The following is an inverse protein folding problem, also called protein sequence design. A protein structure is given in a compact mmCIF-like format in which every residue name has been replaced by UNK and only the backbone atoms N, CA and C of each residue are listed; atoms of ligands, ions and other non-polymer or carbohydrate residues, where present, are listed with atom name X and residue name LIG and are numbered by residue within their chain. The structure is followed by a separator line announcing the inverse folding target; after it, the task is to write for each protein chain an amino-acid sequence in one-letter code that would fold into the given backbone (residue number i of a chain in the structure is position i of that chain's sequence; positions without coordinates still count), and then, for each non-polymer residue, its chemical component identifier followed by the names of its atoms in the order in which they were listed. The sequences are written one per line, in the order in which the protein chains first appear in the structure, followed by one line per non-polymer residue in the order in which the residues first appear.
data_IF_994632226131
#
_entry.id   IF_994632226131
#
_cell.length_a   1.000
_cell.length_b   1.000
_cell.length_c   1.000
_cell.angle_alpha   90.00
_cell.angle_beta   90.00
_cell.angle_gamma   90.00
#
_symmetry.space_group_name_H-M   'P 1'
#
loop_
_entity.id
_entity.type
_entity.pdbx_description
1 polymer ?
2 non-polymer ?
3 non-polymer ?
4 water ?
#
# COMPACT_ATOMS: atom_id res chain seq x y z
N UNK A 25 -25.23 -5.98 -1.65
CA UNK A 25 -25.03 -7.09 -0.71
C UNK A 25 -24.12 -6.66 0.43
N UNK A 26 -24.53 -6.97 1.67
CA UNK A 26 -23.75 -6.58 2.84
C UNK A 26 -22.36 -7.21 2.82
N UNK A 27 -21.34 -6.44 3.19
CA UNK A 27 -19.99 -6.99 3.19
C UNK A 27 -19.84 -8.02 4.28
N UNK A 28 -18.83 -8.87 4.12
CA UNK A 28 -18.50 -9.90 5.09
C UNK A 28 -17.00 -10.13 5.11
N UNK A 29 -16.56 -10.84 6.14
CA UNK A 29 -15.18 -11.26 6.31
C UNK A 29 -15.26 -12.60 7.01
N UNK A 30 -15.17 -13.67 6.22
CA UNK A 30 -15.22 -15.03 6.75
C UNK A 30 -13.82 -15.55 7.00
N UNK A 31 -13.65 -16.24 8.12
CA UNK A 31 -12.36 -16.73 8.54
C UNK A 31 -12.46 -18.18 8.98
N UNK A 32 -11.57 -19.02 8.50
CA UNK A 32 -11.47 -20.41 8.92
C UNK A 32 -10.10 -20.66 9.51
N UNK A 33 -10.07 -21.16 10.75
CA UNK A 33 -8.81 -21.51 11.37
C UNK A 33 -8.32 -22.84 10.82
N UNK A 34 -7.05 -22.88 10.43
CA UNK A 34 -6.46 -24.10 9.90
C UNK A 34 -5.75 -24.90 11.00
N UNK A 35 -5.53 -24.28 12.15
CA UNK A 35 -4.92 -24.94 13.30
C UNK A 35 -5.33 -24.21 14.56
N UNK A 36 -5.02 -24.79 15.72
CA UNK A 36 -5.32 -24.12 16.98
C UNK A 36 -4.36 -22.98 17.29
N UNK A 37 -3.35 -22.81 16.43
CA UNK A 37 -2.40 -21.70 16.57
C UNK A 37 -2.90 -20.44 15.88
N UNK A 38 -3.93 -20.58 15.06
CA UNK A 38 -4.52 -19.42 14.39
C UNK A 38 -5.23 -18.54 15.40
N UNK A 39 -5.25 -17.24 15.14
CA UNK A 39 -5.97 -16.29 15.97
C UNK A 39 -6.96 -15.50 15.11
N UNK A 40 -8.21 -15.37 15.58
CA UNK A 40 -9.18 -14.55 14.85
C UNK A 40 -8.69 -13.11 14.78
N UNK A 41 -8.56 -12.56 13.56
CA UNK A 41 -8.10 -11.17 13.42
C UNK A 41 -9.02 -10.17 14.12
N UNK A 42 -8.41 -9.18 14.77
CA UNK A 42 -9.14 -8.21 15.57
C UNK A 42 -8.79 -6.78 15.21
N UNK A 43 -9.77 -5.91 15.38
CA UNK A 43 -9.54 -4.49 15.16
C UNK A 43 -8.83 -3.89 16.36
N UNK A 44 -7.80 -3.08 16.10
CA UNK A 44 -7.00 -2.49 17.15
C UNK A 44 -7.65 -1.31 17.84
N UNK A 45 -8.62 -0.70 17.16
CA UNK A 45 -9.42 0.37 17.72
C UNK A 45 -10.83 0.30 17.11
N UNK A 46 -11.81 0.95 17.75
CA UNK A 46 -13.18 0.81 17.25
C UNK A 46 -13.43 1.16 15.79
N UNK A 47 -12.69 2.11 15.22
CA UNK A 47 -12.88 2.51 13.82
C UNK A 47 -11.64 2.21 13.00
N UNK A 48 -10.83 1.25 13.45
CA UNK A 48 -9.61 0.88 12.75
C UNK A 48 -9.87 0.47 11.31
N UNK A 49 -8.89 0.73 10.43
CA UNK A 49 -9.02 0.34 9.04
C UNK A 49 -8.90 -1.16 8.94
N UNK A 50 -8.11 -1.74 9.83
CA UNK A 50 -7.64 -3.09 9.65
C UNK A 50 -7.88 -4.06 10.79
N UNK A 51 -7.63 -5.32 10.50
CA UNK A 51 -7.76 -6.39 11.49
C UNK A 51 -6.36 -6.94 11.71
N UNK A 52 -5.89 -6.96 12.96
CA UNK A 52 -4.53 -7.42 13.20
C UNK A 52 -4.37 -8.91 12.99
N UNK A 53 -3.27 -9.29 12.34
CA UNK A 53 -2.94 -10.69 12.04
C UNK A 53 -1.84 -11.20 12.96
N UNK A 54 -2.07 -12.37 13.55
CA UNK A 54 -1.10 -12.95 14.48
C UNK A 54 -0.30 -14.09 13.84
N UNK A 55 0.98 -14.17 14.17
CA UNK A 55 1.79 -15.30 13.73
C UNK A 55 1.32 -16.60 14.36
N UNK A 56 1.26 -17.65 13.55
CA UNK A 56 0.93 -18.97 14.05
C UNK A 56 2.20 -19.73 14.41
N UNK A 57 3.35 -19.09 14.26
CA UNK A 57 4.63 -19.76 14.44
C UNK A 57 5.66 -18.95 15.22
N UNK A 58 6.66 -19.65 15.77
CA UNK A 58 7.89 -19.01 16.21
C UNK A 58 8.80 -18.96 15.00
N UNK A 59 9.32 -17.78 14.68
CA UNK A 59 10.18 -17.64 13.52
C UNK A 59 11.04 -16.42 13.69
N UNK A 60 11.60 -15.94 12.58
CA UNK A 60 12.36 -14.70 12.59
C UNK A 60 12.45 -14.11 11.20
N UNK A 61 12.65 -12.80 11.15
CA UNK A 61 12.95 -12.14 9.89
C UNK A 61 14.40 -11.68 9.98
N UNK A 62 15.28 -12.32 9.20
CA UNK A 62 16.70 -11.99 9.36
C UNK A 62 17.00 -10.56 8.94
N UNK A 63 18.00 -9.96 9.58
CA UNK A 63 18.51 -8.67 9.16
C UNK A 63 18.72 -8.61 7.65
N UNK A 64 18.20 -7.55 7.04
CA UNK A 64 18.33 -7.32 5.60
C UNK A 64 17.76 -8.45 4.75
N UNK A 65 16.85 -9.23 5.36
CA UNK A 65 16.26 -10.38 4.71
C UNK A 65 14.75 -10.39 4.74
N UNK A 66 14.17 -11.58 4.68
CA UNK A 66 12.73 -11.73 4.54
C UNK A 66 12.29 -13.03 5.17
N UNK A 67 10.99 -13.13 5.43
CA UNK A 67 10.40 -14.37 5.90
C UNK A 67 8.95 -14.41 5.49
N UNK A 68 8.43 -15.61 5.26
CA UNK A 68 6.99 -15.79 5.10
C UNK A 68 6.50 -16.36 6.42
N UNK A 69 5.58 -15.63 7.04
CA UNK A 69 5.06 -16.02 8.35
C UNK A 69 3.62 -16.51 8.19
N UNK A 70 3.38 -17.79 8.48
CA UNK A 70 2.01 -18.30 8.37
C UNK A 70 1.08 -17.73 9.44
N UNK A 71 -0.16 -17.50 9.05
CA UNK A 71 -1.23 -17.15 10.00
C UNK A 71 -2.10 -18.35 10.37
N UNK A 72 -1.99 -19.43 9.59
CA UNK A 72 -2.88 -20.58 9.72
C UNK A 72 -4.36 -20.18 9.59
N UNK A 73 -4.63 -19.14 8.80
CA UNK A 73 -5.98 -18.73 8.43
C UNK A 73 -6.27 -18.94 6.95
N UNK A 74 -7.49 -19.33 6.65
CA UNK A 74 -8.04 -19.14 5.33
C UNK A 74 -9.20 -18.18 5.46
N UNK A 75 -9.45 -17.39 4.41
CA UNK A 75 -10.42 -16.31 4.50
C UNK A 75 -11.24 -16.17 3.23
N UNK A 76 -12.32 -15.39 3.34
CA UNK A 76 -13.10 -14.98 2.19
C UNK A 76 -13.63 -13.58 2.42
N UNK A 77 -13.52 -12.74 1.39
CA UNK A 77 -14.06 -11.38 1.42
C UNK A 77 -14.91 -11.19 0.15
N UNK A 78 -15.71 -10.13 0.08
CA UNK A 78 -16.68 -10.05 -1.01
C UNK A 78 -16.10 -9.68 -2.38
N UNK A 79 -16.81 -10.11 -3.43
CA UNK A 79 -16.60 -9.55 -4.76
C UNK A 79 -16.61 -8.01 -4.67
N UNK A 80 -15.66 -7.39 -5.36
CA UNK A 80 -15.52 -5.95 -5.33
C UNK A 80 -14.60 -5.47 -4.23
N UNK A 81 -13.94 -6.41 -3.55
CA UNK A 81 -12.90 -6.09 -2.58
C UNK A 81 -11.71 -7.03 -2.75
N UNK A 82 -10.61 -6.70 -2.11
CA UNK A 82 -9.58 -7.67 -1.83
C UNK A 82 -9.08 -7.43 -0.42
N UNK A 83 -8.38 -8.40 0.15
CA UNK A 83 -7.79 -8.22 1.47
C UNK A 83 -6.33 -7.85 1.30
N UNK A 84 -5.96 -6.66 1.80
CA UNK A 84 -4.59 -6.20 1.73
C UNK A 84 -3.84 -6.45 3.04
N UNK A 85 -2.75 -7.18 2.98
CA UNK A 85 -1.87 -7.31 4.13
C UNK A 85 -1.01 -6.06 4.17
N UNK A 86 -1.09 -5.31 5.28
CA UNK A 86 -0.47 -4.01 5.42
C UNK A 86 0.41 -3.97 6.67
N UNK A 87 1.44 -3.13 6.67
CA UNK A 87 2.37 -3.06 7.80
C UNK A 87 1.82 -2.28 9.00
N UNK A 88 2.13 -2.75 10.20
CA UNK A 88 1.92 -1.99 11.43
C UNK A 88 3.02 -0.95 11.63
N UNK A 89 2.65 0.20 12.18
CA UNK A 89 3.62 1.29 12.35
C UNK A 89 4.63 1.08 13.47
N UNK A 90 4.23 0.44 14.57
CA UNK A 90 5.18 0.11 15.63
C UNK A 90 6.33 -0.74 15.13
N UNK A 91 5.99 -1.83 14.43
CA UNK A 91 7.02 -2.69 13.90
C UNK A 91 7.85 -1.98 12.82
N UNK A 92 7.21 -1.12 12.03
CA UNK A 92 7.94 -0.36 11.01
C UNK A 92 8.99 0.53 11.66
N UNK A 93 8.60 1.28 12.68
CA UNK A 93 9.54 2.21 13.27
C UNK A 93 10.54 1.55 14.21
N UNK A 94 10.08 0.65 15.06
CA UNK A 94 10.98 0.05 16.04
C UNK A 94 11.94 -0.97 15.44
N UNK A 95 11.50 -1.66 14.39
CA UNK A 95 12.26 -2.82 13.90
C UNK A 95 12.53 -2.77 12.38
N UNK A 96 12.12 -1.69 11.72
CA UNK A 96 12.30 -1.54 10.26
C UNK A 96 11.62 -2.66 9.48
N UNK A 97 10.52 -3.16 10.01
CA UNK A 97 9.74 -4.20 9.33
C UNK A 97 8.76 -3.62 8.31
N UNK A 98 8.70 -4.24 7.13
CA UNK A 98 7.74 -3.85 6.12
C UNK A 98 7.09 -5.11 5.56
N UNK A 99 5.91 -4.95 4.99
CA UNK A 99 5.15 -6.06 4.44
C UNK A 99 5.29 -6.08 2.92
N UNK A 100 5.77 -7.19 2.38
CA UNK A 100 5.83 -7.36 0.95
C UNK A 100 4.56 -8.01 0.43
N UNK A 101 4.48 -8.09 -0.88
CA UNK A 101 3.34 -8.74 -1.48
C UNK A 101 2.00 -8.22 -0.95
N UNK A 102 1.16 -9.07 -0.37
CA UNK A 102 0.03 -8.61 0.41
C UNK A 102 -1.32 -8.53 -0.29
N UNK A 103 -1.40 -8.96 -1.55
CA UNK A 103 -2.68 -8.90 -2.26
C UNK A 103 -3.41 -10.24 -2.16
N UNK A 104 -4.38 -10.32 -1.25
CA UNK A 104 -5.18 -11.56 -1.11
C UNK A 104 -6.47 -11.43 -1.91
N UNK A 105 -6.61 -12.28 -2.92
CA UNK A 105 -7.80 -12.26 -3.75
C UNK A 105 -9.05 -12.72 -3.00
N UNK A 106 -10.18 -12.12 -3.35
CA UNK A 106 -11.44 -12.40 -2.67
C UNK A 106 -11.86 -13.87 -2.79
N UNK A 107 -11.38 -14.56 -3.83
CA UNK A 107 -11.71 -15.96 -4.03
C UNK A 107 -10.61 -16.93 -3.67
N UNK A 108 -9.56 -16.43 -3.01
CA UNK A 108 -8.46 -17.26 -2.55
C UNK A 108 -8.85 -18.02 -1.29
N UNK A 109 -8.67 -19.34 -1.32
CA UNK A 109 -9.05 -20.18 -0.20
C UNK A 109 -7.88 -20.98 0.40
N UNK A 110 -6.65 -20.63 0.02
CA UNK A 110 -5.48 -21.25 0.62
C UNK A 110 -5.07 -20.57 1.91
N UNK A 111 -3.92 -20.98 2.47
CA UNK A 111 -3.45 -20.38 3.71
C UNK A 111 -2.93 -18.96 3.48
N UNK A 112 -3.20 -18.05 4.41
CA UNK A 112 -2.78 -16.67 4.26
C UNK A 112 -1.42 -16.48 4.91
N UNK A 113 -0.43 -16.10 4.11
CA UNK A 113 0.91 -15.88 4.60
C UNK A 113 1.30 -14.43 4.59
N UNK A 114 2.05 -14.01 5.62
CA UNK A 114 2.54 -12.65 5.68
C UNK A 114 4.01 -12.63 5.28
N UNK A 115 4.33 -11.84 4.26
CA UNK A 115 5.71 -11.74 3.82
C UNK A 115 6.31 -10.46 4.39
N UNK A 116 7.32 -10.63 5.23
CA UNK A 116 7.95 -9.50 5.88
C UNK A 116 9.35 -9.28 5.35
N UNK A 117 9.70 -8.02 5.10
CA UNK A 117 11.08 -7.60 4.85
C UNK A 117 11.61 -6.90 6.09
N UNK A 118 12.89 -7.09 6.39
CA UNK A 118 13.54 -6.43 7.51
C UNK A 118 14.62 -5.49 6.98
N UNK A 119 14.37 -4.21 7.08
CA UNK A 119 15.26 -3.20 6.53
C UNK A 119 16.22 -2.64 7.54
N UNK A 120 16.68 -3.50 8.41
CA UNK A 120 17.67 -3.09 9.41
C UNK A 120 18.74 -4.16 9.49
N UNK A 121 19.77 -3.87 10.28
CA UNK A 121 20.87 -4.79 10.50
C UNK A 121 20.63 -5.69 11.70
N UNK A 122 19.43 -5.67 12.26
CA UNK A 122 19.12 -6.51 13.42
C UNK A 122 18.03 -7.52 13.11
N UNK A 123 18.27 -8.80 13.43
CA UNK A 123 17.24 -9.83 13.29
C UNK A 123 16.00 -9.45 14.07
N UNK A 124 14.83 -9.80 13.54
CA UNK A 124 13.55 -9.55 14.20
C UNK A 124 12.89 -10.86 14.58
N UNK A 125 12.71 -11.06 15.88
CA UNK A 125 12.11 -12.29 16.39
C UNK A 125 10.59 -12.26 16.25
N UNK A 126 10.03 -13.38 15.80
CA UNK A 126 8.59 -13.57 15.79
C UNK A 126 8.19 -14.72 16.71
N UNK A 127 7.34 -14.42 17.69
CA UNK A 127 6.80 -15.45 18.58
C UNK A 127 5.36 -15.76 18.20
N UNK A 128 4.92 -16.99 18.44
CA UNK A 128 3.54 -17.29 18.07
C UNK A 128 2.59 -16.39 18.85
N UNK A 129 1.60 -15.87 18.15
CA UNK A 129 0.67 -14.94 18.75
C UNK A 129 1.01 -13.47 18.54
N UNK A 130 2.25 -13.19 18.14
CA UNK A 130 2.64 -11.80 17.90
C UNK A 130 1.83 -11.22 16.73
N UNK A 131 1.31 -10.02 16.90
CA UNK A 131 0.58 -9.36 15.81
C UNK A 131 1.57 -8.66 14.88
N UNK A 132 1.74 -9.23 13.69
CA UNK A 132 2.84 -8.86 12.80
C UNK A 132 2.44 -8.12 11.54
N UNK A 133 1.14 -7.89 11.37
CA UNK A 133 0.63 -7.15 10.22
C UNK A 133 -0.83 -6.83 10.49
N UNK A 134 -1.48 -6.12 9.56
CA UNK A 134 -2.92 -5.91 9.65
C UNK A 134 -3.55 -6.14 8.29
N UNK A 135 -4.79 -6.58 8.28
CA UNK A 135 -5.50 -6.88 7.05
C UNK A 135 -6.56 -5.82 6.82
N UNK A 136 -6.53 -5.21 5.63
CA UNK A 136 -7.53 -4.18 5.29
C UNK A 136 -8.34 -4.66 4.10
N UNK A 137 -9.66 -4.62 4.21
CA UNK A 137 -10.53 -5.05 3.12
C UNK A 137 -10.83 -3.85 2.24
N UNK A 138 -10.04 -3.72 1.18
CA UNK A 138 -10.05 -2.57 0.29
C UNK A 138 -11.12 -2.72 -0.79
N UNK A 139 -11.89 -1.67 -1.02
CA UNK A 139 -12.86 -1.66 -2.12
C UNK A 139 -12.17 -1.35 -3.44
N UNK A 140 -12.55 -2.12 -4.47
CA UNK A 140 -11.98 -2.00 -5.80
C UNK A 140 -13.06 -2.12 -6.87
N UNK A 141 -12.66 -1.88 -8.12
CA UNK A 141 -13.48 -2.25 -9.27
C UNK A 141 -12.67 -3.20 -10.14
N UNK A 142 -13.34 -4.10 -10.84
CA UNK A 142 -12.64 -5.07 -11.71
C UNK A 142 -13.30 -5.16 -13.09
N UNK A 143 -13.35 -4.04 -13.81
CA UNK A 143 -13.96 -4.06 -15.14
C UNK A 143 -13.16 -4.88 -16.14
N UNK A 144 -13.83 -5.35 -17.17
CA UNK A 144 -13.14 -6.10 -18.22
C UNK A 144 -12.21 -5.16 -18.98
N UNK A 145 -10.94 -5.54 -19.06
CA UNK A 145 -9.94 -4.71 -19.71
C UNK A 145 -10.15 -4.66 -21.22
N UNK A 146 -10.01 -3.47 -21.80
CA UNK A 146 -10.16 -3.31 -23.24
C UNK A 146 -8.99 -2.53 -23.84
N UNK A 147 -8.42 -3.06 -24.92
CA UNK A 147 -7.42 -2.31 -25.67
C UNK A 147 -8.10 -1.31 -26.60
N UNK A 148 -7.59 -0.08 -26.61
CA UNK A 148 -8.12 0.96 -27.49
C UNK A 148 -7.00 1.60 -28.32
N UNK A 149 -7.37 2.23 -29.42
CA UNK A 149 -6.39 2.92 -30.25
C UNK A 149 -6.11 4.32 -29.71
N UNK A 150 -7.09 4.90 -29.03
CA UNK A 150 -6.95 6.23 -28.46
C UNK A 150 -7.71 6.37 -27.15
N UNK A 151 -7.03 6.91 -26.14
CA UNK A 151 -7.63 7.20 -24.85
C UNK A 151 -8.22 8.60 -24.87
N UNK A 152 -9.20 8.83 -24.01
CA UNK A 152 -9.74 10.18 -23.88
C UNK A 152 -8.63 11.07 -23.31
N UNK A 153 -8.62 12.33 -23.73
CA UNK A 153 -7.58 13.27 -23.32
C UNK A 153 -7.96 13.96 -22.02
N UNK A 154 -6.95 14.33 -21.23
CA UNK A 154 -7.18 15.00 -19.95
C UNK A 154 -6.28 16.20 -19.84
N UNK A 155 -6.72 17.22 -19.08
CA UNK A 155 -5.88 18.36 -18.79
C UNK A 155 -5.06 18.05 -17.56
N UNK A 156 -3.78 17.75 -17.75
CA UNK A 156 -2.91 17.43 -16.62
C UNK A 156 -1.57 18.14 -16.72
N UNK A 157 -1.40 19.18 -15.90
CA UNK A 157 -0.22 20.01 -15.94
C UNK A 157 -0.34 21.11 -16.98
N UNK B 25 -21.24 6.24 -13.51
CA UNK B 25 -21.19 5.34 -14.67
C UNK B 25 -20.57 4.00 -14.36
N UNK B 26 -20.70 3.05 -15.29
CA UNK B 26 -20.03 1.76 -15.20
C UNK B 26 -18.52 1.95 -15.16
N UNK B 27 -17.82 1.18 -14.30
CA UNK B 27 -16.36 1.30 -14.28
C UNK B 27 -15.77 0.78 -15.57
N UNK B 28 -14.53 1.18 -15.85
CA UNK B 28 -13.85 0.76 -17.06
C UNK B 28 -12.35 0.69 -16.79
N UNK B 29 -11.65 0.01 -17.69
CA UNK B 29 -10.20 -0.05 -17.69
C UNK B 29 -9.78 -0.14 -19.15
N UNK B 30 -9.29 0.96 -19.69
CA UNK B 30 -8.88 1.03 -21.08
C UNK B 30 -7.36 1.14 -21.17
N UNK B 31 -6.77 0.38 -22.09
CA UNK B 31 -5.32 0.43 -22.29
C UNK B 31 -4.97 0.71 -23.74
N UNK B 32 -3.92 1.50 -23.93
CA UNK B 32 -3.39 1.78 -25.25
C UNK B 32 -1.95 1.34 -25.34
N UNK B 33 -1.63 0.51 -26.32
CA UNK B 33 -0.27 0.03 -26.48
C UNK B 33 0.59 1.09 -27.15
N UNK B 34 1.78 1.31 -26.59
CA UNK B 34 2.71 2.31 -27.10
C UNK B 34 3.81 1.68 -27.96
N UNK B 35 3.86 0.36 -27.95
CA UNK B 35 4.74 -0.40 -28.85
C UNK B 35 4.19 -1.80 -28.96
N UNK B 36 4.73 -2.58 -29.89
CA UNK B 36 4.36 -3.98 -30.06
C UNK B 36 4.68 -4.83 -28.84
N UNK B 37 5.62 -4.35 -28.03
CA UNK B 37 6.11 -5.11 -26.88
C UNK B 37 5.15 -5.05 -25.70
N UNK B 38 4.23 -4.09 -25.72
CA UNK B 38 3.23 -3.99 -24.67
C UNK B 38 2.33 -5.22 -24.65
N UNK B 39 1.89 -5.62 -23.46
CA UNK B 39 0.97 -6.75 -23.28
C UNK B 39 -0.28 -6.27 -22.57
N UNK B 40 -1.44 -6.65 -23.07
CA UNK B 40 -2.69 -6.34 -22.39
C UNK B 40 -2.64 -6.91 -20.97
N UNK B 41 -2.90 -6.06 -19.97
CA UNK B 41 -2.92 -6.56 -18.59
C UNK B 41 -3.90 -7.72 -18.41
N UNK B 42 -3.56 -8.66 -17.54
CA UNK B 42 -4.29 -9.92 -17.44
C UNK B 42 -4.83 -10.20 -16.04
N UNK B 43 -6.14 -10.37 -15.90
CA UNK B 43 -6.77 -10.80 -14.64
C UNK B 43 -6.22 -12.14 -14.17
N UNK B 44 -6.35 -12.41 -12.89
CA UNK B 44 -6.10 -13.74 -12.35
C UNK B 44 -7.43 -14.46 -12.20
N UNK B 45 -7.68 -15.01 -11.01
CA UNK B 45 -8.97 -15.63 -10.71
C UNK B 45 -10.14 -14.66 -10.98
N UNK B 46 -11.36 -15.18 -11.11
CA UNK B 46 -12.50 -14.29 -11.45
C UNK B 46 -12.81 -13.18 -10.44
N UNK B 47 -12.54 -13.40 -9.16
CA UNK B 47 -12.76 -12.35 -8.17
C UNK B 47 -11.43 -11.69 -7.81
N UNK B 48 -10.40 -11.97 -8.59
CA UNK B 48 -9.07 -11.46 -8.30
C UNK B 48 -9.00 -9.95 -8.34
N UNK B 49 -8.05 -9.43 -7.59
CA UNK B 49 -7.95 -8.01 -7.34
C UNK B 49 -7.37 -7.27 -8.52
N UNK B 50 -6.47 -7.92 -9.23
CA UNK B 50 -5.55 -7.20 -10.09
C UNK B 50 -5.44 -7.71 -11.50
N UNK B 51 -4.68 -6.94 -12.27
CA UNK B 51 -4.37 -7.24 -13.66
C UNK B 51 -2.85 -7.31 -13.74
N UNK B 52 -2.30 -8.45 -14.15
CA UNK B 52 -0.85 -8.58 -14.20
C UNK B 52 -0.25 -7.72 -15.30
N UNK B 53 0.81 -6.99 -14.94
CA UNK B 53 1.53 -6.13 -15.88
C UNK B 53 2.78 -6.80 -16.36
N UNK B 54 3.05 -6.73 -17.66
CA UNK B 54 4.24 -7.33 -18.24
C UNK B 54 5.28 -6.30 -18.64
N UNK B 55 6.55 -6.67 -18.49
CA UNK B 55 7.64 -5.82 -18.94
C UNK B 55 7.67 -5.72 -20.45
N UNK B 56 7.87 -4.51 -20.96
CA UNK B 56 8.07 -4.30 -22.40
C UNK B 56 9.54 -4.33 -22.77
N UNK B 57 10.41 -4.58 -21.81
CA UNK B 57 11.85 -4.58 -22.05
C UNK B 57 12.59 -5.75 -21.43
N UNK B 58 13.79 -6.03 -21.94
CA UNK B 58 14.79 -6.79 -21.21
C UNK B 58 15.50 -5.80 -20.30
N UNK B 59 15.58 -6.10 -19.01
CA UNK B 59 16.25 -5.23 -18.08
C UNK B 59 16.69 -6.05 -16.88
N UNK B 60 17.06 -5.38 -15.80
CA UNK B 60 17.35 -6.07 -14.57
C UNK B 60 17.11 -5.12 -13.42
N UNK B 61 16.89 -5.69 -12.25
CA UNK B 61 16.83 -4.89 -11.04
C UNK B 61 18.04 -5.27 -10.22
N UNK B 62 19.01 -4.34 -10.10
CA UNK B 62 20.27 -4.66 -9.42
C UNK B 62 20.05 -5.04 -7.96
N UNK B 63 20.90 -5.93 -7.45
CA UNK B 63 20.91 -6.29 -6.02
C UNK B 63 20.94 -5.03 -5.17
N UNK B 64 20.05 -4.99 -4.18
CA UNK B 64 19.93 -3.89 -3.24
C UNK B 64 19.71 -2.57 -3.95
N UNK B 65 19.13 -2.64 -5.15
CA UNK B 65 18.89 -1.46 -5.95
C UNK B 65 17.47 -1.35 -6.48
N UNK B 66 17.34 -0.68 -7.63
CA UNK B 66 16.03 -0.36 -8.16
C UNK B 66 16.06 -0.28 -9.67
N UNK B 67 14.89 -0.36 -10.28
CA UNK B 67 14.79 -0.17 -11.72
C UNK B 67 13.44 0.38 -12.07
N UNK B 68 13.38 1.12 -13.17
CA UNK B 68 12.13 1.59 -13.73
C UNK B 68 11.86 0.72 -14.97
N UNK B 69 10.80 -0.09 -14.91
CA UNK B 69 10.48 -1.02 -15.99
C UNK B 69 9.26 -0.52 -16.75
N UNK B 70 9.45 -0.14 -18.03
CA UNK B 70 8.30 0.32 -18.82
C UNK B 70 7.34 -0.81 -19.18
N UNK B 71 6.05 -0.51 -19.19
CA UNK B 71 5.03 -1.43 -19.68
C UNK B 71 4.68 -1.09 -21.13
N UNK B 72 5.08 0.11 -21.57
CA UNK B 72 4.68 0.63 -22.88
C UNK B 72 3.16 0.65 -23.02
N UNK B 73 2.47 0.91 -21.91
CA UNK B 73 1.04 1.14 -21.92
C UNK B 73 0.74 2.54 -21.40
N UNK B 74 -0.28 3.15 -21.99
CA UNK B 74 -1.00 4.24 -21.33
C UNK B 74 -2.38 3.69 -20.97
N UNK B 75 -2.95 4.21 -19.89
CA UNK B 75 -4.22 3.68 -19.42
C UNK B 75 -5.22 4.77 -19.02
N UNK B 76 -6.46 4.36 -18.84
CA UNK B 76 -7.49 5.20 -18.25
C UNK B 76 -8.34 4.38 -17.30
N UNK B 77 -8.57 4.92 -16.10
CA UNK B 77 -9.44 4.31 -15.11
C UNK B 77 -10.40 5.40 -14.62
N UNK B 78 -11.51 5.03 -13.94
CA UNK B 78 -12.54 6.05 -13.67
C UNK B 78 -12.21 7.05 -12.58
N UNK B 79 -12.83 8.22 -12.69
CA UNK B 79 -12.84 9.17 -11.59
C UNK B 79 -13.38 8.47 -10.35
N UNK B 80 -12.77 8.73 -9.20
CA UNK B 80 -13.18 8.05 -7.99
C UNK B 80 -12.37 6.79 -7.74
N UNK B 81 -11.41 6.53 -8.62
CA UNK B 81 -10.47 5.42 -8.44
C UNK B 81 -9.05 5.88 -8.76
N UNK B 82 -8.07 5.04 -8.46
CA UNK B 82 -6.75 5.16 -9.03
C UNK B 82 -6.24 3.76 -9.32
N UNK B 83 -5.22 3.66 -10.16
CA UNK B 83 -4.62 2.37 -10.46
C UNK B 83 -3.37 2.23 -9.62
N UNK B 84 -3.35 1.22 -8.74
CA UNK B 84 -2.22 0.99 -7.88
C UNK B 84 -1.34 -0.10 -8.48
N UNK B 85 -0.07 0.19 -8.70
CA UNK B 85 0.87 -0.88 -9.07
C UNK B 85 1.26 -1.61 -7.78
N UNK B 86 0.95 -2.90 -7.72
CA UNK B 86 1.11 -3.66 -6.48
C UNK B 86 2.01 -4.87 -6.73
N UNK B 87 2.68 -5.35 -5.67
CA UNK B 87 3.60 -6.47 -5.86
C UNK B 87 2.96 -7.85 -5.98
N UNK B 88 3.58 -8.69 -6.81
CA UNK B 88 3.17 -10.10 -6.86
C UNK B 88 3.85 -10.89 -5.74
N UNK B 89 3.16 -11.90 -5.22
CA UNK B 89 3.72 -12.64 -4.09
C UNK B 89 4.90 -13.52 -4.46
N UNK B 90 4.85 -14.18 -5.61
CA UNK B 90 5.95 -15.03 -6.03
C UNK B 90 7.25 -14.27 -6.07
N UNK B 91 7.25 -13.13 -6.75
CA UNK B 91 8.47 -12.35 -6.84
C UNK B 91 8.95 -11.82 -5.50
N UNK B 92 8.03 -11.56 -4.58
CA UNK B 92 8.39 -11.13 -3.23
C UNK B 92 9.17 -12.18 -2.45
N UNK B 93 8.64 -13.39 -2.33
CA UNK B 93 9.39 -14.39 -1.54
C UNK B 93 10.55 -15.02 -2.29
N UNK B 94 10.44 -15.12 -3.62
CA UNK B 94 11.47 -15.80 -4.40
C UNK B 94 12.65 -14.87 -4.71
N UNK B 95 12.36 -13.59 -4.95
CA UNK B 95 13.40 -12.65 -5.40
C UNK B 95 13.57 -11.42 -4.51
N UNK B 96 12.77 -11.31 -3.45
CA UNK B 96 12.76 -10.14 -2.58
C UNK B 96 12.40 -8.85 -3.33
N UNK B 97 11.55 -8.99 -4.34
CA UNK B 97 11.12 -7.85 -5.14
C UNK B 97 9.93 -7.14 -4.50
N UNK B 98 9.98 -5.81 -4.42
CA UNK B 98 8.84 -5.01 -4.00
C UNK B 98 8.60 -3.90 -5.00
N UNK B 99 7.39 -3.36 -5.00
CA UNK B 99 7.02 -2.27 -5.90
C UNK B 99 7.10 -0.95 -5.16
N UNK B 100 7.87 -0.02 -5.71
CA UNK B 100 7.92 1.32 -5.15
C UNK B 100 6.91 2.21 -5.84
N UNK B 101 6.74 3.42 -5.34
CA UNK B 101 5.81 4.36 -5.94
C UNK B 101 4.42 3.76 -6.16
N UNK B 102 3.93 3.73 -7.38
CA UNK B 102 2.78 2.90 -7.70
C UNK B 102 1.42 3.57 -7.79
N UNK B 103 1.35 4.87 -7.57
CA UNK B 103 0.08 5.58 -7.64
C UNK B 103 -0.17 6.16 -9.02
N UNK B 104 -1.00 5.49 -9.82
CA UNK B 104 -1.32 5.99 -11.14
C UNK B 104 -2.65 6.73 -11.09
N UNK B 105 -2.60 8.04 -11.31
CA UNK B 105 -3.81 8.85 -11.21
C UNK B 105 -4.79 8.54 -12.35
N UNK B 106 -6.09 8.69 -12.08
CA UNK B 106 -7.13 8.41 -13.07
C UNK B 106 -7.04 9.31 -14.31
N UNK B 107 -6.40 10.47 -14.17
CA UNK B 107 -6.21 11.36 -15.32
C UNK B 107 -4.83 11.29 -15.95
N UNK B 108 -4.01 10.33 -15.54
CA UNK B 108 -2.69 10.17 -16.12
C UNK B 108 -2.73 9.40 -17.43
N UNK B 109 -2.22 10.01 -18.49
CA UNK B 109 -2.26 9.41 -19.82
C UNK B 109 -0.87 9.19 -20.41
N UNK B 110 0.16 9.32 -19.58
CA UNK B 110 1.52 9.03 -20.00
C UNK B 110 1.86 7.56 -19.95
N UNK B 111 3.12 7.22 -20.22
CA UNK B 111 3.54 5.81 -20.14
C UNK B 111 3.57 5.33 -18.70
N UNK B 112 3.07 4.12 -18.45
CA UNK B 112 3.02 3.57 -17.11
C UNK B 112 4.31 2.78 -16.83
N UNK B 113 5.07 3.25 -15.84
CA UNK B 113 6.31 2.60 -15.46
C UNK B 113 6.18 1.90 -14.13
N UNK B 114 6.86 0.78 -13.99
CA UNK B 114 6.87 0.02 -12.75
C UNK B 114 8.20 0.22 -12.07
N UNK B 115 8.18 0.76 -10.84
CA UNK B 115 9.39 0.90 -10.06
C UNK B 115 9.54 -0.32 -9.16
N UNK B 116 10.62 -1.06 -9.34
CA UNK B 116 10.90 -2.22 -8.52
C UNK B 116 12.10 -1.97 -7.63
N UNK B 117 11.98 -2.35 -6.36
CA UNK B 117 13.11 -2.42 -5.45
C UNK B 117 13.50 -3.89 -5.29
N UNK B 118 14.79 -4.16 -5.25
CA UNK B 118 15.33 -5.51 -5.07
C UNK B 118 15.98 -5.58 -3.69
N UNK B 119 15.31 -6.20 -2.75
CA UNK B 119 15.82 -6.27 -1.39
C UNK B 119 16.63 -7.51 -1.11
N UNK B 120 17.28 -8.01 -2.12
CA UNK B 120 18.16 -9.16 -2.00
C UNK B 120 19.55 -8.79 -2.49
N UNK B 121 20.49 -9.73 -2.32
CA UNK B 121 21.86 -9.51 -2.74
C UNK B 121 22.18 -10.16 -4.08
N UNK B 122 21.16 -10.45 -4.88
CA UNK B 122 21.37 -10.96 -6.23
C UNK B 122 20.57 -10.15 -7.24
N UNK B 123 21.14 -9.86 -8.41
CA UNK B 123 20.39 -9.14 -9.44
C UNK B 123 19.16 -9.95 -9.86
N UNK B 124 18.07 -9.27 -10.19
CA UNK B 124 16.86 -9.92 -10.70
C UNK B 124 16.71 -9.61 -12.18
N UNK B 125 16.76 -10.66 -13.01
CA UNK B 125 16.63 -10.46 -14.44
C UNK B 125 15.17 -10.30 -14.87
N UNK B 126 14.92 -9.35 -15.76
CA UNK B 126 13.61 -9.14 -16.34
C UNK B 126 13.71 -9.34 -17.85
N UNK B 127 12.91 -10.24 -18.39
CA UNK B 127 12.87 -10.47 -19.83
C UNK B 127 11.58 -9.85 -20.36
N UNK B 128 11.55 -9.40 -21.61
CA UNK B 128 10.31 -8.81 -22.07
C UNK B 128 9.18 -9.85 -22.06
N UNK B 129 8.02 -9.41 -21.60
CA UNK B 129 6.87 -10.28 -21.45
C UNK B 129 6.71 -10.82 -20.04
N UNK B 130 7.75 -10.69 -19.22
CA UNK B 130 7.70 -11.21 -17.84
C UNK B 130 6.69 -10.40 -17.02
N UNK B 131 5.86 -11.07 -16.23
CA UNK B 131 4.89 -10.38 -15.37
C UNK B 131 5.56 -9.90 -14.08
N UNK B 132 5.64 -8.58 -13.91
CA UNK B 132 6.50 -7.98 -12.88
C UNK B 132 5.74 -7.29 -11.75
N UNK B 133 4.43 -7.17 -11.91
CA UNK B 133 3.57 -6.50 -10.91
C UNK B 133 2.11 -6.75 -11.25
N UNK B 134 1.20 -6.27 -10.41
CA UNK B 134 -0.22 -6.37 -10.71
C UNK B 134 -0.89 -5.05 -10.40
N UNK B 135 -1.74 -4.61 -11.31
CA UNK B 135 -2.43 -3.33 -11.19
C UNK B 135 -3.80 -3.55 -10.56
N UNK B 136 -4.12 -2.75 -9.53
CA UNK B 136 -5.38 -2.85 -8.81
C UNK B 136 -6.08 -1.52 -8.91
N UNK B 137 -7.33 -1.54 -9.32
CA UNK B 137 -8.07 -0.30 -9.45
C UNK B 137 -8.84 -0.06 -8.16
N UNK B 138 -8.23 0.76 -7.31
CA UNK B 138 -8.70 1.01 -5.94
C UNK B 138 -9.75 2.11 -5.91
N UNK B 139 -10.82 1.91 -5.15
CA UNK B 139 -11.83 2.94 -4.97
C UNK B 139 -11.39 3.90 -3.87
N UNK B 140 -11.59 5.19 -4.13
CA UNK B 140 -11.20 6.26 -3.22
C UNK B 140 -12.27 7.35 -3.15
N UNK B 141 -12.11 8.26 -2.20
CA UNK B 141 -12.87 9.52 -2.23
C UNK B 141 -11.89 10.68 -2.33
N UNK B 142 -12.34 11.78 -2.91
CA UNK B 142 -11.49 12.97 -3.06
C UNK B 142 -12.24 14.25 -2.67
N UNK B 143 -12.68 14.34 -1.41
CA UNK B 143 -13.40 15.55 -1.01
C UNK B 143 -12.48 16.76 -0.91
N UNK B 144 -13.08 17.95 -0.89
CA UNK B 144 -12.31 19.15 -0.62
C UNK B 144 -11.86 19.11 0.83
N UNK B 145 -10.64 19.57 1.08
CA UNK B 145 -10.16 19.61 2.45
C UNK B 145 -10.93 20.66 3.24
N UNK B 146 -11.42 20.28 4.42
CA UNK B 146 -11.99 21.23 5.36
C UNK B 146 -11.06 21.42 6.55
N UNK B 147 -10.52 22.62 6.67
CA UNK B 147 -9.64 22.92 7.80
C UNK B 147 -10.47 23.24 9.03
N UNK B 148 -10.11 22.63 10.15
CA UNK B 148 -10.84 22.78 11.39
C UNK B 148 -9.88 23.21 12.52
N UNK B 149 -10.44 23.80 13.57
CA UNK B 149 -9.66 24.18 14.74
C UNK B 149 -9.61 23.03 15.74
N UNK B 150 -10.61 22.18 15.71
CA UNK B 150 -10.67 21.03 16.58
C UNK B 150 -11.29 19.83 15.87
N UNK B 151 -10.80 18.65 16.21
CA UNK B 151 -11.37 17.41 15.71
C UNK B 151 -12.10 16.73 16.85
N UNK B 152 -12.96 15.77 16.54
CA UNK B 152 -13.63 14.98 17.56
C UNK B 152 -12.63 14.10 18.32
N UNK B 153 -12.99 13.71 19.53
CA UNK B 153 -12.16 12.83 20.34
C UNK B 153 -12.67 11.40 20.23
N UNK B 154 -11.74 10.45 20.17
CA UNK B 154 -12.07 9.05 19.99
C UNK B 154 -11.39 8.18 21.05
N UNK B 155 -11.76 6.90 21.07
CA UNK B 155 -11.09 5.92 21.91
C UNK B 155 -9.61 5.78 21.59
N UNK B 156 -9.28 5.69 20.30
CA UNK B 156 -7.87 5.58 19.90
C UNK B 156 -7.09 6.81 20.32
N UNK B 157 -7.73 7.97 20.19
CA UNK B 157 -7.06 9.24 20.48
C UNK B 157 -5.76 9.39 19.72
N UNK B 158 -4.68 9.65 20.45
CA UNK B 158 -3.36 9.85 19.88
C UNK B 158 -2.56 8.55 19.85
N UNK B 159 -3.20 7.43 20.15
CA UNK B 159 -2.53 6.15 20.13
C UNK B 159 -2.08 5.75 18.73
N UNK B 160 -0.82 5.35 18.61
CA UNK B 160 -0.30 4.86 17.35
C UNK B 160 1.07 4.29 17.57
N UNK B 161 1.71 3.86 16.48
CA UNK B 161 3.07 3.33 16.54
C UNK B 161 3.26 2.28 17.64
N UNK B 162 2.32 1.34 17.69
CA UNK B 162 2.44 0.19 18.57
C UNK B 162 1.67 0.30 19.86
N UNK B 163 0.77 1.27 19.95
CA UNK B 163 0.07 1.56 21.19
C UNK B 163 -0.79 0.39 21.67
N UNK B 164 -1.25 -0.45 20.75
CA UNK B 164 -2.08 -1.60 21.12
C UNK B 164 -1.25 -2.85 21.42
N UNK B 165 0.08 -2.72 21.40
CA UNK B 165 0.95 -3.77 21.89
C UNK B 165 1.45 -4.77 20.86
N UNK B 166 2.28 -5.70 21.33
CA UNK B 166 2.91 -6.71 20.52
C UNK B 166 1.93 -7.80 20.12
N UNK C 26 -21.96 12.59 2.81
CA UNK C 26 -20.84 12.97 1.93
C UNK C 26 -19.49 12.72 2.59
N UNK C 27 -18.52 12.23 1.80
CA UNK C 27 -17.17 12.05 2.35
C UNK C 27 -16.59 13.38 2.77
N UNK C 28 -15.67 13.33 3.73
CA UNK C 28 -15.00 14.52 4.20
C UNK C 28 -13.52 14.24 4.44
N UNK C 29 -12.75 15.31 4.58
CA UNK C 29 -11.34 15.23 4.93
C UNK C 29 -11.07 16.45 5.80
N UNK C 30 -11.16 16.26 7.10
CA UNK C 30 -10.92 17.31 8.08
C UNK C 30 -9.44 17.34 8.48
N UNK C 31 -8.87 18.54 8.46
CA UNK C 31 -7.45 18.72 8.77
C UNK C 31 -7.27 19.82 9.81
N UNK C 32 -6.56 19.49 10.88
CA UNK C 32 -6.17 20.45 11.91
C UNK C 32 -4.66 20.72 11.84
N UNK C 33 -4.27 21.97 11.64
CA UNK C 33 -2.86 22.34 11.73
C UNK C 33 -2.40 22.33 13.19
N UNK C 34 -1.28 21.67 13.44
CA UNK C 34 -0.75 21.58 14.80
C UNK C 34 0.28 22.67 15.06
N UNK C 35 0.75 23.29 13.98
CA UNK C 35 1.68 24.40 14.07
C UNK C 35 1.65 25.20 12.79
N UNK C 36 2.31 26.35 12.79
CA UNK C 36 2.41 27.17 11.59
C UNK C 36 3.34 26.56 10.54
N UNK C 37 4.01 25.46 10.88
CA UNK C 37 4.86 24.78 9.91
C UNK C 37 4.02 23.92 8.97
N UNK C 38 2.82 23.57 9.40
CA UNK C 38 1.97 22.67 8.63
C UNK C 38 1.43 23.31 7.35
N UNK C 39 1.25 22.48 6.34
CA UNK C 39 0.72 22.90 5.06
C UNK C 39 -0.55 22.10 4.76
N UNK C 40 -1.62 22.77 4.39
CA UNK C 40 -2.83 22.05 4.03
C UNK C 40 -2.52 21.21 2.80
N UNK C 41 -2.79 19.89 2.88
CA UNK C 41 -2.48 19.02 1.73
C UNK C 41 -3.24 19.44 0.47
N UNK C 42 -2.58 19.30 -0.68
CA UNK C 42 -3.18 19.63 -1.97
C UNK C 42 -3.03 18.48 -2.96
N UNK C 43 -4.01 18.33 -3.84
CA UNK C 43 -3.91 17.33 -4.89
C UNK C 43 -3.07 17.87 -6.07
N UNK C 44 -2.13 17.06 -6.56
CA UNK C 44 -1.17 17.51 -7.54
C UNK C 44 -1.75 17.72 -8.92
N UNK C 45 -2.87 17.06 -9.18
CA UNK C 45 -3.56 17.15 -10.47
C UNK C 45 -5.07 17.04 -10.20
N UNK C 46 -5.91 17.43 -11.16
CA UNK C 46 -7.37 17.42 -10.96
C UNK C 46 -8.01 16.11 -10.49
N UNK C 47 -7.73 14.99 -11.15
CA UNK C 47 -8.33 13.71 -10.77
C UNK C 47 -7.36 12.89 -9.93
N UNK C 48 -6.32 13.55 -9.42
CA UNK C 48 -5.30 12.84 -8.68
C UNK C 48 -5.86 12.14 -7.47
N UNK C 49 -5.24 11.01 -7.15
CA UNK C 49 -5.67 10.19 -6.05
C UNK C 49 -5.27 10.82 -4.72
N UNK C 50 -4.14 11.50 -4.71
CA UNK C 50 -3.47 11.81 -3.46
C UNK C 50 -3.37 13.28 -3.11
N UNK C 51 -3.36 13.54 -1.81
CA UNK C 51 -3.13 14.89 -1.31
C UNK C 51 -1.68 14.92 -0.84
N UNK C 52 -0.86 15.78 -1.44
CA UNK C 52 0.54 15.84 -1.07
C UNK C 52 0.75 16.31 0.36
N UNK C 53 1.67 15.63 1.06
CA UNK C 53 2.01 15.94 2.45
C UNK C 53 3.39 16.54 2.51
N UNK C 54 3.50 17.66 3.22
CA UNK C 54 4.76 18.40 3.32
C UNK C 54 5.44 18.16 4.66
N UNK C 55 6.77 18.07 4.64
CA UNK C 55 7.55 17.92 5.86
C UNK C 55 7.56 19.19 6.69
N UNK C 56 7.39 19.04 7.99
CA UNK C 56 7.47 20.14 8.93
C UNK C 56 8.89 20.34 9.46
N UNK C 57 9.85 19.54 8.96
CA UNK C 57 11.23 19.62 9.45
C UNK C 57 12.29 19.36 8.38
N UNK C 58 13.53 19.73 8.69
CA UNK C 58 14.69 19.22 7.97
C UNK C 58 15.04 17.88 8.59
N UNK C 59 15.30 16.86 7.76
CA UNK C 59 15.71 15.57 8.31
C UNK C 59 16.55 14.71 7.38
N UNK C 60 17.60 14.13 7.93
CA UNK C 60 18.41 13.16 7.21
C UNK C 60 17.68 11.82 7.17
N UNK C 61 17.68 11.18 6.01
CA UNK C 61 17.21 9.81 5.91
C UNK C 61 18.44 9.00 5.55
N UNK C 62 19.06 8.36 6.57
CA UNK C 62 20.35 7.70 6.36
C UNK C 62 20.26 6.57 5.34
N UNK C 63 21.34 6.36 4.61
CA UNK C 63 21.45 5.23 3.70
C UNK C 63 21.09 3.94 4.42
N UNK C 64 20.22 3.14 3.80
CA UNK C 64 19.79 1.85 4.35
C UNK C 64 19.13 2.00 5.71
N UNK C 65 18.63 3.20 5.97
CA UNK C 65 17.98 3.50 7.23
C UNK C 65 16.61 4.12 7.04
N UNK C 66 16.19 4.91 8.01
CA UNK C 66 14.83 5.42 8.06
C UNK C 66 14.73 6.72 8.83
N UNK C 67 13.63 7.42 8.61
CA UNK C 67 13.34 8.65 9.32
C UNK C 67 11.83 8.73 9.55
N UNK C 68 11.45 9.31 10.68
CA UNK C 68 10.05 9.56 10.97
C UNK C 68 9.84 11.06 10.83
N UNK C 69 9.07 11.45 9.82
CA UNK C 69 8.93 12.85 9.48
C UNK C 69 7.56 13.38 9.92
N UNK C 70 7.54 14.42 10.79
CA UNK C 70 6.28 15.06 11.19
C UNK C 70 5.67 15.90 10.08
N UNK C 71 4.35 15.90 9.98
CA UNK C 71 3.61 16.78 9.07
C UNK C 71 2.98 17.93 9.85
N UNK C 72 2.99 17.80 11.18
CA UNK C 72 2.28 18.74 12.05
C UNK C 72 0.79 18.89 11.70
N UNK C 73 0.20 17.80 11.24
CA UNK C 73 -1.24 17.75 10.98
C UNK C 73 -1.88 16.67 11.81
N UNK C 74 -3.13 16.92 12.20
CA UNK C 74 -4.04 15.86 12.63
C UNK C 74 -5.22 15.86 11.69
N UNK C 75 -5.81 14.70 11.48
CA UNK C 75 -6.87 14.57 10.48
C UNK C 75 -8.04 13.73 10.96
N UNK C 76 -9.16 13.84 10.25
CA UNK C 76 -10.25 12.90 10.39
C UNK C 76 -10.78 12.58 8.99
N UNK C 77 -11.02 11.30 8.74
CA UNK C 77 -11.66 10.85 7.52
C UNK C 77 -12.84 9.98 7.93
N UNK C 78 -13.76 9.70 6.99
CA UNK C 78 -15.00 9.02 7.39
C UNK C 78 -14.85 7.54 7.73
N UNK C 79 -15.74 7.06 8.59
CA UNK C 79 -15.91 5.63 8.79
C UNK C 79 -16.15 5.03 7.40
N UNK C 80 -15.53 3.89 7.13
CA UNK C 80 -15.61 3.30 5.81
C UNK C 80 -14.50 3.74 4.87
N UNK C 81 -13.58 4.53 5.39
CA UNK C 81 -12.33 4.85 4.69
C UNK C 81 -11.17 4.78 5.67
N UNK C 82 -9.96 4.84 5.14
CA UNK C 82 -8.81 5.19 5.95
C UNK C 82 -7.94 6.06 5.08
N UNK C 83 -6.97 6.73 5.70
CA UNK C 83 -6.03 7.55 4.97
C UNK C 83 -4.74 6.77 4.82
N UNK C 84 -4.35 6.49 3.57
CA UNK C 84 -3.11 5.78 3.32
C UNK C 84 -2.01 6.77 2.98
N UNK C 85 -0.91 6.70 3.71
CA UNK C 85 0.28 7.46 3.34
C UNK C 85 0.99 6.69 2.24
N UNK C 86 1.01 7.26 1.03
CA UNK C 86 1.55 6.58 -0.16
C UNK C 86 2.79 7.28 -0.71
N UNK C 87 3.68 6.53 -1.33
CA UNK C 87 4.93 7.10 -1.84
C UNK C 87 4.74 7.94 -3.11
N UNK C 88 5.52 9.01 -3.23
CA UNK C 88 5.58 9.78 -4.46
C UNK C 88 6.58 9.15 -5.41
N UNK C 89 6.35 9.26 -6.71
CA UNK C 89 7.20 8.57 -7.67
C UNK C 89 8.59 9.18 -7.80
N UNK C 90 8.70 10.50 -7.73
CA UNK C 90 10.00 11.14 -7.85
C UNK C 90 10.99 10.72 -6.77
N UNK C 91 10.54 10.74 -5.52
CA UNK C 91 11.39 10.33 -4.41
C UNK C 91 11.81 8.86 -4.53
N UNK C 92 10.91 8.03 -5.04
CA UNK C 92 11.22 6.61 -5.19
C UNK C 92 12.27 6.42 -6.27
N UNK C 93 12.00 6.98 -7.45
CA UNK C 93 12.87 6.77 -8.59
C UNK C 93 14.21 7.49 -8.46
N UNK C 94 14.18 8.73 -7.97
CA UNK C 94 15.41 9.51 -7.89
C UNK C 94 16.25 9.18 -6.66
N UNK C 95 15.60 8.78 -5.57
CA UNK C 95 16.29 8.72 -4.29
C UNK C 95 16.10 7.42 -3.53
N UNK C 96 15.39 6.48 -4.15
CA UNK C 96 15.13 5.16 -3.55
C UNK C 96 14.34 5.24 -2.25
N UNK C 97 13.52 6.28 -2.11
CA UNK C 97 12.73 6.47 -0.90
C UNK C 97 11.43 5.71 -1.01
N UNK C 98 11.08 4.98 0.05
CA UNK C 98 9.77 4.34 0.13
C UNK C 98 9.09 4.74 1.43
N UNK C 99 7.77 4.64 1.45
CA UNK C 99 6.98 4.94 2.64
C UNK C 99 6.67 3.64 3.39
N UNK C 100 7.08 3.58 4.66
CA UNK C 100 6.71 2.48 5.52
C UNK C 100 5.37 2.70 6.19
N UNK C 101 4.86 1.69 6.84
CA UNK C 101 3.64 1.78 7.57
C UNK C 101 2.53 2.40 6.73
N UNK C 102 1.98 3.53 7.17
CA UNK C 102 1.12 4.28 6.29
C UNK C 102 -0.38 4.13 6.46
N UNK C 103 -0.82 3.31 7.41
CA UNK C 103 -2.24 3.11 7.63
C UNK C 103 -2.78 4.05 8.72
N UNK C 104 -3.38 5.16 8.31
CA UNK C 104 -3.99 6.09 9.27
C UNK C 104 -5.46 5.76 9.49
N UNK C 105 -5.78 5.31 10.69
CA UNK C 105 -7.13 4.93 11.04
C UNK C 105 -8.05 6.13 11.08
N UNK C 106 -9.30 5.93 10.70
CA UNK C 106 -10.30 7.00 10.68
C UNK C 106 -10.54 7.61 12.06
N UNK C 107 -10.20 6.86 13.12
CA UNK C 107 -10.34 7.38 14.48
C UNK C 107 -9.04 7.91 15.09
N UNK C 108 -7.97 8.01 14.30
CA UNK C 108 -6.72 8.54 14.83
C UNK C 108 -6.74 10.05 14.89
N UNK C 109 -6.46 10.59 16.09
CA UNK C 109 -6.47 12.03 16.28
C UNK C 109 -5.11 12.57 16.71
N UNK C 110 -4.08 11.73 16.63
CA UNK C 110 -2.74 12.18 16.93
C UNK C 110 -2.08 12.84 15.74
N UNK C 111 -0.81 13.19 15.89
CA UNK C 111 -0.06 13.81 14.78
C UNK C 111 0.24 12.78 13.69
N UNK C 112 0.03 13.16 12.43
CA UNK C 112 0.33 12.26 11.32
C UNK C 112 1.82 12.26 10.99
N UNK C 113 2.45 11.09 11.12
CA UNK C 113 3.88 10.98 10.87
C UNK C 113 4.14 10.12 9.65
N UNK C 114 5.18 10.45 8.89
CA UNK C 114 5.54 9.71 7.70
C UNK C 114 6.84 8.94 7.92
N UNK C 115 6.79 7.61 7.78
CA UNK C 115 8.01 6.82 7.86
C UNK C 115 8.61 6.66 6.50
N UNK C 116 9.83 7.14 6.33
CA UNK C 116 10.54 6.94 5.06
C UNK C 116 11.67 5.95 5.26
N UNK C 117 11.76 4.98 4.35
CA UNK C 117 12.93 4.10 4.26
C UNK C 117 13.77 4.56 3.06
N UNK C 118 15.09 4.47 3.21
CA UNK C 118 16.02 4.84 2.15
C UNK C 118 16.70 3.55 1.67
N UNK C 119 16.25 3.03 0.54
CA UNK C 119 16.74 1.77 0.02
C UNK C 119 17.91 1.93 -0.92
N UNK C 120 18.86 2.75 -0.48
CA UNK C 120 20.07 2.95 -1.25
C UNK C 120 21.24 3.15 -0.31
N UNK C 121 22.44 3.19 -0.88
CA UNK C 121 23.66 3.47 -0.10
C UNK C 121 24.00 4.95 -0.09
N UNK C 122 23.10 5.77 -0.63
CA UNK C 122 23.28 7.22 -0.66
C UNK C 122 22.50 7.89 0.45
N UNK C 123 23.18 8.55 1.37
CA UNK C 123 22.51 9.36 2.38
C UNK C 123 21.67 10.43 1.68
N UNK C 124 20.51 10.73 2.23
CA UNK C 124 19.57 11.67 1.65
C UNK C 124 19.08 12.65 2.71
N UNK C 125 18.68 13.85 2.31
CA UNK C 125 18.18 14.83 3.24
C UNK C 125 16.84 15.39 2.76
N UNK C 126 15.86 15.35 3.66
CA UNK C 126 14.56 15.98 3.45
C UNK C 126 14.64 17.41 3.97
N UNK C 127 14.09 18.36 3.21
CA UNK C 127 14.07 19.75 3.65
C UNK C 127 12.69 20.17 4.10
N UNK C 128 12.67 21.12 5.02
CA UNK C 128 11.43 21.71 5.49
C UNK C 128 10.61 22.17 4.30
N UNK C 129 9.36 21.72 4.24
CA UNK C 129 8.46 22.11 3.17
C UNK C 129 8.42 21.16 2.00
N UNK C 130 9.33 20.20 1.95
CA UNK C 130 9.35 19.23 0.86
C UNK C 130 8.11 18.36 0.93
N UNK C 131 7.53 18.07 -0.23
CA UNK C 131 6.42 17.12 -0.29
C UNK C 131 7.01 15.72 -0.30
N UNK C 132 6.74 14.95 0.75
CA UNK C 132 7.45 13.70 0.96
C UNK C 132 6.59 12.45 0.86
N UNK C 133 5.29 12.63 0.69
CA UNK C 133 4.37 11.52 0.49
C UNK C 133 3.06 12.07 -0.02
N UNK C 134 2.11 11.18 -0.32
CA UNK C 134 0.78 11.60 -0.73
C UNK C 134 -0.27 10.79 0.01
N UNK C 135 -1.27 11.47 0.54
CA UNK C 135 -2.32 10.81 1.34
C UNK C 135 -3.46 10.46 0.41
N UNK C 136 -3.88 9.18 0.44
CA UNK C 136 -5.01 8.72 -0.36
C UNK C 136 -6.11 8.23 0.57
N UNK C 137 -7.32 8.73 0.38
CA UNK C 137 -8.43 8.30 1.21
C UNK C 137 -9.08 7.08 0.55
N UNK C 138 -8.68 5.90 1.01
CA UNK C 138 -9.08 4.63 0.41
C UNK C 138 -10.43 4.17 0.93
N UNK C 139 -11.34 3.74 0.04
CA UNK C 139 -12.59 3.14 0.51
C UNK C 139 -12.38 1.69 0.96
N UNK C 140 -13.00 1.32 2.08
CA UNK C 140 -12.88 -0.01 2.66
C UNK C 140 -14.20 -0.52 3.19
N UNK C 141 -14.23 -1.79 3.58
CA UNK C 141 -15.32 -2.28 4.43
C UNK C 141 -14.75 -2.83 5.73
N UNK C 142 -15.54 -2.76 6.79
CA UNK C 142 -15.11 -3.24 8.11
C UNK C 142 -16.18 -4.10 8.79
N UNK C 143 -16.60 -5.19 8.14
CA UNK C 143 -17.62 -6.05 8.76
C UNK C 143 -17.10 -6.79 9.99
N UNK C 144 -18.00 -7.24 10.84
CA UNK C 144 -17.61 -8.09 11.95
C UNK C 144 -17.25 -9.48 11.41
N UNK C 145 -16.18 -10.05 11.95
CA UNK C 145 -15.67 -11.34 11.48
C UNK C 145 -16.65 -12.47 11.77
N UNK C 146 -16.89 -13.31 10.77
CA UNK C 146 -17.66 -14.51 10.97
C UNK C 146 -16.76 -15.73 10.79
N UNK C 147 -16.58 -16.50 11.86
CA UNK C 147 -15.78 -17.70 11.77
C UNK C 147 -16.62 -18.85 11.18
N UNK C 148 -16.02 -19.58 10.27
CA UNK C 148 -16.69 -20.70 9.61
C UNK C 148 -15.81 -21.94 9.63
N UNK C 149 -16.43 -23.08 9.37
CA UNK C 149 -15.69 -24.31 9.14
C UNK C 149 -15.47 -24.50 7.63
N UNK C 150 -16.32 -23.86 6.83
CA UNK C 150 -16.16 -23.87 5.37
C UNK C 150 -16.50 -22.51 4.75
N UNK C 151 -15.63 -22.01 3.88
CA UNK C 151 -15.68 -20.62 3.41
C UNK C 151 -16.65 -20.28 2.28
N UNK C 152 -17.21 -21.29 1.62
CA UNK C 152 -18.19 -21.04 0.57
C UNK C 152 -19.48 -21.81 0.83
#
# INVERSE_FOLDING_TARGET
MACVNEPSPKLQKLDRNGIHGDSSPSPFFKVKKLSEKAVIPTRGSPLSAGYDLSSAVDSKVPARGKALIPTDLSIAVPEGTYARIAPRSGLAWKHSIDVGAGVIDADYRGPVGVILFNHSDADFEVKFGDRIAQLIIEKIVTPDVVEVDDLDETVRGDGGFGSTGV
MACVNEPSPKLQKLDRNGIHGDSSPSPFFKVKKLSEKAVIPTRGSPLSAGYDLSSAVDSKVPARGKALIPTDLSIAVPEGTYARIAPRSGLAWKHSIDVGAGVIDADYRGPVGVILFNHSDADFEVKFGDRIAQLIIEKIVTPDVVEVDDLDETVRGDGGFGSTGV
MACVNEPSPKLQKLDRNGIHGDSSPSPFFKVKKLSEKAVIPTRGSPLSAGYDLSSAVDSKVPARGKALIPTDLSIAVPEGTYARIAPRSGLAWKHSIDVGAGVIDADYRGPVGVILFNHSDADFEVKFGDRIAQLIIEKIVTPDVVEVDDLDETVRGDGGFGSTGV
#
